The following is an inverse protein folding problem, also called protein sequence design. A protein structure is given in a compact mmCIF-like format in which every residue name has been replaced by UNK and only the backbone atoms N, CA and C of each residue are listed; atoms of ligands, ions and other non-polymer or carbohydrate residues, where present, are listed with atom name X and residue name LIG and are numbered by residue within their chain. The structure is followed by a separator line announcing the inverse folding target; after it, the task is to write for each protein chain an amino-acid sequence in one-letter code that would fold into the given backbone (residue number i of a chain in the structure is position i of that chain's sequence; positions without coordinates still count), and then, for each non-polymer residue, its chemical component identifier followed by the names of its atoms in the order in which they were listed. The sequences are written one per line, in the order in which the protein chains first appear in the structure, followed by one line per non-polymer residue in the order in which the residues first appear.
data_IF_670970165453
#
_entry.id   IF_670970165453
#
_cell.length_a   1.000
_cell.length_b   1.000
_cell.length_c   1.000
_cell.angle_alpha   90.00
_cell.angle_beta   90.00
_cell.angle_gamma   90.00
#
_symmetry.space_group_name_H-M   'P 1'
#
loop_
_entity.id
_entity.type
_entity.pdbx_description
1 polymer ?
#
# COMPACT_ATOMS: atom_id res chain seq x y z
N UNK A 1 27.93 -9.41 -24.35
CA UNK A 1 26.89 -9.37 -24.56
C UNK A 1 26.15 -9.23 -23.18
N UNK A 2 25.83 -8.07 -22.26
CA UNK A 2 24.86 -8.68 -21.51
C UNK A 2 23.51 -8.64 -22.18
N UNK A 3 22.49 -9.68 -21.15
CA UNK A 3 21.64 -9.95 -21.54
C UNK A 3 20.15 -8.52 -21.52
N UNK A 4 19.88 -8.12 -22.65
CA UNK A 4 18.79 -6.91 -22.37
C UNK A 4 17.48 -7.43 -22.44
N UNK A 5 17.04 -8.91 -21.99
CA UNK A 5 15.73 -8.96 -21.39
C UNK A 5 15.46 -9.34 -20.04
N UNK A 6 14.88 -8.30 -19.31
CA UNK A 6 13.49 -8.68 -18.44
C UNK A 6 13.17 -10.02 -18.41
N UNK A 7 13.21 -10.23 -16.72
CA UNK A 7 12.36 -11.10 -16.68
C UNK A 7 10.99 -11.54 -16.46
N UNK A 8 10.14 -10.35 -17.07
CA UNK A 8 9.14 -10.14 -17.89
C UNK A 8 8.82 -10.11 -19.04
N UNK A 9 7.99 -10.63 -19.57
CA UNK A 9 7.62 -11.39 -20.81
C UNK A 9 6.91 -10.35 -21.79
N UNK A 10 5.21 -9.86 -21.08
CA UNK A 10 4.69 -9.19 -21.47
C UNK A 10 3.57 -8.89 -20.61
N UNK A 11 2.60 -7.75 -20.96
CA UNK A 11 1.13 -7.61 -20.15
C UNK A 11 0.45 -8.97 -20.73
N UNK A 12 -0.31 -9.15 -19.61
CA UNK A 12 -1.54 -10.33 -19.68
C UNK A 12 -2.84 -9.78 -19.46
N UNK A 13 -4.45 -10.12 -20.35
CA UNK A 13 -5.69 -9.69 -19.25
C UNK A 13 -5.41 -10.71 -17.98
N UNK A 14 -6.52 -10.27 -17.39
CA UNK A 14 -6.59 -10.96 -16.17
C UNK A 14 -7.83 -11.36 -16.37
N UNK A 15 -8.20 -11.52 -17.49
CA UNK A 15 -10.04 -12.27 -17.24
C UNK A 15 -9.88 -13.22 -19.17
N UNK A 16 -9.31 -12.76 -19.77
CA UNK A 16 -9.35 -13.28 -21.15
C UNK A 16 -8.10 -13.95 -21.12
N UNK A 17 -6.64 -13.30 -21.11
CA UNK A 17 -5.55 -14.55 -20.85
C UNK A 17 -4.82 -13.66 -22.02
N UNK A 18 -5.08 -12.98 -22.71
CA UNK A 18 -4.49 -12.08 -23.77
C UNK A 18 -3.14 -11.47 -23.59
N UNK A 19 -2.36 -11.43 -24.36
CA UNK A 19 -0.85 -11.18 -24.30
C UNK A 19 -0.71 -9.66 -24.62
N UNK A 20 -0.37 -8.60 -24.30
CA UNK A 20 -0.21 -7.25 -25.18
C UNK A 20 2.18 -6.83 -25.17
N UNK A 21 2.26 -6.08 -25.42
CA UNK A 21 3.26 -5.60 -25.71
C UNK A 21 3.78 -4.86 -24.18
N UNK A 22 5.05 -4.79 -23.87
CA UNK A 22 5.62 -4.11 -22.53
C UNK A 22 5.40 -2.47 -22.93
N UNK A 23 4.16 -2.24 -23.60
CA UNK A 23 3.87 -0.97 -23.30
C UNK A 23 3.19 -0.30 -22.48
N UNK A 24 2.60 1.45 -22.50
CA UNK A 24 2.12 2.05 -21.32
C UNK A 24 0.51 1.75 -21.79
N UNK A 25 -0.04 0.38 -21.49
CA UNK A 25 -1.24 -0.37 -21.87
C UNK A 25 -1.50 -0.67 -20.54
N UNK A 26 -3.14 -0.63 -19.81
CA UNK A 26 -3.56 -0.65 -18.69
C UNK A 26 -5.11 -1.73 -18.74
N UNK A 27 -5.66 -1.80 -20.03
CA UNK A 27 -6.93 -2.07 -20.40
C UNK A 27 -6.63 -3.39 -21.78
N UNK A 28 -7.68 -4.37 -21.65
CA UNK A 28 -7.49 -5.72 -22.85
C UNK A 28 -8.47 -5.06 -23.80
N UNK A 29 -7.91 -4.41 -24.98
CA UNK A 29 -8.96 -4.42 -26.19
C UNK A 29 -9.98 -4.82 -26.45
N UNK A 30 -9.86 -6.32 -25.76
CA UNK A 30 -11.09 -7.46 -26.29
C UNK A 30 -11.89 -7.71 -26.08
N UNK A 31 -11.80 -8.00 -24.25
CA UNK A 31 -12.75 -7.73 -23.10
C UNK A 31 -12.97 -6.92 -22.19
N UNK A 32 -11.75 -5.52 -21.98
CA UNK A 32 -11.95 -4.56 -21.39
C UNK A 32 -11.66 -4.71 -19.74
N UNK A 33 -10.66 -6.11 -19.37
CA UNK A 33 -10.32 -6.69 -18.53
C UNK A 33 -9.30 -5.78 -18.24
N UNK A 34 -8.51 -5.63 -16.87
CA UNK A 34 -7.22 -5.13 -16.87
C UNK A 34 -6.36 -6.10 -17.36
N UNK A 35 -5.21 -5.46 -17.43
CA UNK A 35 -3.78 -5.65 -17.69
C UNK A 35 -2.88 -5.93 -16.70
N UNK A 36 -2.41 -7.10 -16.09
CA UNK A 36 -0.92 -7.16 -15.43
C UNK A 36 0.73 -7.96 -15.99
N UNK A 37 1.54 -7.51 -15.24
CA UNK A 37 2.63 -8.24 -15.94
C UNK A 37 2.73 -10.07 -15.64
N UNK A 38 3.04 -10.29 -16.60
CA UNK A 38 3.87 -11.58 -16.55
C UNK A 38 5.02 -11.75 -17.03
N UNK A 39 5.23 -13.25 -15.97
CA UNK A 39 6.99 -13.58 -15.95
C UNK A 39 7.08 -15.00 -16.07
N UNK A 40 8.63 -14.65 -17.01
CA UNK A 40 8.82 -16.15 -17.32
C UNK A 40 9.59 -16.59 -15.93
N UNK A 41 8.80 -17.20 -14.77
CA UNK A 41 9.17 -17.83 -13.95
C UNK A 41 10.10 -19.31 -14.33
N UNK A 42 10.32 -19.94 -15.15
CA UNK A 42 10.97 -20.75 -15.32
C UNK A 42 13.03 -20.43 -15.43
N UNK A 43 12.59 -19.13 -16.40
CA UNK A 43 13.89 -18.69 -16.43
C UNK A 43 14.41 -17.81 -14.93
N UNK A 44 13.24 -17.32 -13.89
CA UNK A 44 13.54 -16.66 -12.78
C UNK A 44 13.87 -17.80 -11.78
N UNK A 45 13.67 -18.75 -11.65
CA UNK A 45 14.00 -20.41 -10.66
C UNK A 45 15.63 -20.35 -11.13
N UNK A 46 16.02 -20.49 -12.42
CA UNK A 46 17.00 -20.72 -12.37
C UNK A 46 18.63 -19.75 -12.07
N UNK A 47 17.97 -18.29 -11.69
CA UNK A 47 19.11 -17.34 -11.47
C UNK A 47 18.67 -16.53 -9.91
N UNK A 48 17.44 -16.72 -9.37
CA UNK A 48 16.54 -16.20 -8.09
C UNK A 48 16.51 -17.10 -6.88
N UNK A 49 18.21 -16.96 -5.64
CA UNK A 49 18.35 -17.89 -4.56
C UNK A 49 17.91 -17.13 -3.62
N UNK A 50 17.68 -17.56 -2.93
CA UNK A 50 17.55 -16.82 -1.00
C UNK A 50 18.90 -16.23 -1.39
N UNK A 51 20.08 -17.13 -0.77
CA UNK A 51 21.18 -16.11 -1.02
C UNK A 51 22.01 -14.96 -2.04
N UNK A 52 21.01 -15.56 -3.12
CA UNK A 52 21.34 -14.22 -4.17
C UNK A 52 20.38 -12.78 -3.70
N UNK A 53 19.22 -13.06 -3.02
CA UNK A 53 18.41 -12.17 -2.82
C UNK A 53 18.97 -11.48 -1.30
N UNK A 54 19.85 -12.07 -0.37
CA UNK A 54 20.40 -11.56 0.71
C UNK A 54 21.71 -11.22 0.64
N UNK A 55 22.48 -11.46 -0.60
CA UNK A 55 23.44 -10.92 -0.89
C UNK A 55 23.59 -9.37 -1.30
N UNK A 56 22.17 -8.76 -1.94
CA UNK A 56 21.81 -7.43 -2.28
C UNK A 56 21.48 -6.47 -1.06
N UNK A 57 21.73 -5.11 -1.25
CA UNK A 57 21.31 -3.98 -0.75
C UNK A 57 19.75 -3.87 0.16
N UNK A 58 19.78 -4.04 1.25
CA UNK A 58 18.31 -4.42 1.70
C UNK A 58 16.97 -2.93 1.15
N UNK A 59 16.84 -3.53 0.29
CA UNK A 59 15.84 -2.53 -0.77
C UNK A 59 14.91 -3.03 -1.67
N UNK A 60 14.01 -2.65 -1.85
CA UNK A 60 12.91 -3.29 -2.04
C UNK A 60 12.96 -4.20 -3.75
N UNK A 61 14.37 -3.29 -4.34
CA UNK A 61 15.50 -3.90 -5.51
C UNK A 61 15.96 -4.86 -5.42
N UNK A 62 16.34 -5.56 -4.59
CA UNK A 62 16.78 -7.15 -3.95
C UNK A 62 15.86 -8.23 -4.43
N UNK A 63 14.74 -8.05 -4.97
CA UNK A 63 13.33 -8.50 -5.97
C UNK A 63 13.46 -8.60 -7.19
N UNK A 64 14.79 -7.21 -7.92
CA UNK A 64 14.73 -6.91 -8.85
C UNK A 64 13.94 -7.89 -10.17
N UNK A 65 14.09 -9.19 -10.26
CA UNK A 65 13.89 -10.28 -11.21
C UNK A 65 12.33 -10.44 -11.01
N UNK A 66 11.37 -10.03 -10.05
CA UNK A 66 10.36 -10.55 -10.07
C UNK A 66 9.58 -9.02 -10.14
N UNK A 67 10.10 -7.87 -10.61
CA UNK A 67 9.78 -6.52 -10.50
C UNK A 67 9.89 -6.03 -12.24
N UNK A 68 8.84 -4.90 -12.90
CA UNK A 68 8.85 -5.10 -14.22
C UNK A 68 9.54 -3.72 -14.69
N UNK A 69 10.75 -4.40 -14.56
CA UNK A 69 12.07 -3.64 -14.76
C UNK A 69 13.10 -3.97 -15.92
N UNK A 70 13.76 -3.65 -17.06
CA UNK A 70 14.60 -4.85 -17.86
C UNK A 70 16.25 -4.46 -17.50
N UNK A 71 16.17 -2.93 -16.65
CA UNK A 71 17.85 -2.79 -16.72
C UNK A 71 17.84 -2.69 -15.01
N UNK A 72 18.85 -2.09 -14.65
CA UNK A 72 18.85 -1.53 -12.97
C UNK A 72 18.18 -0.40 -13.17
N UNK A 73 17.64 -0.73 -11.59
CA UNK A 73 16.31 0.43 -11.21
C UNK A 73 17.67 2.17 -11.40
N UNK A 74 16.14 2.63 -11.73
CA UNK A 74 16.70 4.17 -11.99
C UNK A 74 16.31 4.97 -10.35
N UNK A 75 15.07 4.69 -10.11
CA UNK A 75 14.45 5.40 -9.33
C UNK A 75 14.13 4.75 -8.00
N UNK A 76 13.97 5.04 -6.71
CA UNK A 76 13.94 4.75 -5.45
C UNK A 76 15.02 3.48 -5.23
N UNK A 77 15.89 4.16 -4.83
CA UNK A 77 17.44 3.25 -4.26
C UNK A 77 17.44 2.56 -2.97
N UNK A 78 16.39 3.70 -2.10
CA UNK A 78 16.31 3.52 -0.75
C UNK A 78 15.04 3.22 0.08
N UNK A 79 13.92 2.90 -1.47
CA UNK A 79 12.97 2.62 -1.05
C UNK A 79 12.44 0.66 -0.49
N UNK A 80 11.61 0.22 0.32
CA UNK A 80 11.46 -0.98 0.35
C UNK A 80 12.67 -1.51 1.65
N UNK A 81 12.49 -2.95 1.78
CA UNK A 81 12.71 -3.45 3.24
C UNK A 81 12.42 -2.61 4.33
N UNK A 82 11.51 -2.04 4.74
CA UNK A 82 10.84 -1.41 6.05
C UNK A 82 11.18 -2.24 7.04
N UNK A 83 11.19 -2.35 8.39
CA UNK A 83 11.08 -3.06 9.42
C UNK A 83 9.74 -3.98 9.56
N UNK A 84 10.21 -5.66 9.80
CA UNK A 84 8.84 -6.43 10.34
C UNK A 84 9.63 -6.55 11.75
N UNK A 85 8.69 -5.38 12.85
CA UNK A 85 8.61 -5.29 13.90
C UNK A 85 7.73 -6.41 14.49
N UNK A 86 8.48 -7.24 15.39
CA UNK A 86 7.84 -8.00 16.51
C UNK A 86 7.37 -7.17 17.60
N UNK A 87 5.68 -7.41 17.71
CA UNK A 87 4.41 -6.33 18.74
C UNK A 87 4.13 -7.41 19.52
N UNK A 88 4.83 -7.31 20.85
CA UNK A 88 4.69 -8.58 21.69
C UNK A 88 3.63 -7.77 22.51
N UNK A 89 3.98 -6.37 22.58
CA UNK A 89 2.72 -5.60 23.61
C UNK A 89 1.38 -5.82 23.15
N UNK A 90 1.41 -5.35 21.52
CA UNK A 90 0.18 -5.41 20.50
C UNK A 90 -0.59 -6.72 20.70
N UNK A 91 0.41 -8.22 20.74
CA UNK A 91 -0.02 -9.16 21.03
C UNK A 91 -0.64 -9.67 22.43
N UNK A 92 -0.25 -9.12 23.63
CA UNK A 92 -0.60 -9.39 24.68
C UNK A 92 -2.18 -8.62 24.96
N UNK A 93 -1.68 -7.46 24.35
CA UNK A 93 -3.30 -6.68 24.46
C UNK A 93 -4.54 -6.99 23.63
N UNK A 94 -4.31 -7.86 22.27
CA UNK A 94 -4.98 -9.07 21.53
C UNK A 94 -5.25 -9.79 21.83
N UNK A 95 -4.68 -10.27 22.78
CA UNK A 95 -4.54 -11.96 23.02
C UNK A 95 -4.01 -13.04 22.18
N UNK A 96 -3.09 -12.70 21.37
CA UNK A 96 -2.48 -13.30 20.47
C UNK A 96 -0.75 -13.46 20.92
N UNK A 97 -0.23 -14.91 20.28
CA UNK A 97 0.93 -15.24 20.95
C UNK A 97 1.96 -14.48 19.67
N UNK A 98 1.90 -14.72 18.52
CA UNK A 98 2.84 -13.92 17.52
C UNK A 98 2.24 -12.86 16.72
N UNK A 99 2.64 -11.67 16.68
CA UNK A 99 2.06 -10.43 16.16
C UNK A 99 3.32 -10.01 15.87
N UNK A 100 3.45 -9.39 14.44
CA UNK A 100 4.41 -8.69 13.57
C UNK A 100 3.65 -7.26 13.14
N UNK A 101 4.63 -6.10 12.78
CA UNK A 101 3.58 -5.00 11.80
C UNK A 101 5.26 -4.88 10.91
N UNK A 102 4.84 -5.29 9.40
CA UNK A 102 5.11 -4.51 8.70
C UNK A 102 5.01 -2.93 8.56
N UNK A 103 6.56 -2.31 8.96
CA UNK A 103 5.87 -1.02 9.13
C UNK A 103 6.71 0.09 8.15
N UNK A 104 6.04 0.11 7.06
CA UNK A 104 5.93 1.46 6.05
C UNK A 104 5.76 2.46 6.17
N UNK A 105 5.57 3.09 7.51
CA UNK A 105 5.57 4.60 8.57
C UNK A 105 7.00 5.26 8.34
N UNK A 106 7.96 4.43 8.01
CA UNK A 106 9.31 4.80 7.94
C UNK A 106 10.09 4.50 6.54
N UNK A 107 9.05 4.21 5.45
CA UNK A 107 9.56 3.73 4.23
C UNK A 107 9.87 5.42 3.39
N UNK A 108 10.99 4.90 2.84
CA UNK A 108 11.93 6.60 2.25
C UNK A 108 11.26 6.55 1.00
N UNK A 109 10.90 7.75 0.40
CA UNK A 109 11.36 9.08 0.63
C UNK A 109 10.01 9.56 1.49
N UNK A 110 8.68 9.16 1.68
CA UNK A 110 7.38 9.95 1.60
C UNK A 110 7.04 9.45 2.94
N UNK A 111 7.61 8.29 3.92
CA UNK A 111 6.80 7.76 5.00
C UNK A 111 5.46 7.15 4.37
N UNK A 112 5.72 6.36 3.62
CA UNK A 112 4.61 5.59 3.41
C UNK A 112 4.64 4.68 2.13
N UNK A 113 4.05 3.57 1.74
CA UNK A 113 3.84 2.11 1.26
C UNK A 113 3.63 2.69 -0.37
N UNK A 114 3.52 4.11 -0.61
CA UNK A 114 3.33 4.57 -1.96
C UNK A 114 4.74 4.54 -2.91
N UNK A 115 6.08 4.81 -1.63
CA UNK A 115 6.80 5.07 -2.51
C UNK A 115 7.59 3.70 -3.37
N UNK A 116 6.94 2.81 -2.73
CA UNK A 116 7.23 0.98 -3.65
C UNK A 116 6.52 1.15 -5.05
N UNK A 117 5.15 1.25 -4.91
CA UNK A 117 4.67 1.42 -6.43
C UNK A 117 5.17 2.20 -7.06
N UNK A 118 5.69 3.60 -6.73
CA UNK A 118 5.60 5.00 -7.38
C UNK A 118 7.52 4.18 -7.96
N UNK A 119 7.88 3.86 -7.17
CA UNK A 119 9.57 3.68 -7.56
C UNK A 119 9.53 2.62 -9.03
N UNK A 120 8.68 1.39 -8.48
CA UNK A 120 8.66 0.71 -9.81
C UNK A 120 8.16 1.21 -11.28
N UNK A 121 6.79 2.55 -10.96
CA UNK A 121 6.39 2.59 -12.32
C UNK A 121 7.14 3.89 -12.90
N UNK A 122 7.92 5.27 -12.03
CA UNK A 122 8.57 5.69 -12.37
C UNK A 122 9.90 5.29 -13.00
N UNK A 123 10.37 4.39 -12.63
CA UNK A 123 11.20 3.43 -13.50
C UNK A 123 11.41 2.80 -14.46
N UNK A 124 10.11 2.37 -14.87
CA UNK A 124 9.21 1.05 -15.79
C UNK A 124 8.75 2.52 -16.94
N UNK A 125 8.40 3.71 -16.52
CA UNK A 125 8.32 4.88 -17.31
C UNK A 125 9.41 5.74 -18.21
N UNK A 126 10.59 5.54 -17.54
CA UNK A 126 11.56 5.78 -17.70
C UNK A 126 12.53 5.40 -19.19
N UNK A 127 12.14 3.45 -18.61
CA UNK A 127 12.65 2.70 -19.62
C UNK A 127 11.56 2.76 -21.29
N UNK A 128 10.49 3.01 -20.91
CA UNK A 128 9.31 3.69 -21.80
C UNK A 128 9.64 4.67 -22.62
N UNK A 129 10.61 5.79 -22.13
CA UNK A 129 11.03 7.25 -22.60
C UNK A 129 10.11 8.10 -22.63
N UNK A 130 9.49 7.71 -21.04
CA UNK A 130 8.08 8.76 -20.53
C UNK A 130 9.61 10.06 -20.18
N UNK A 131 8.95 11.81 -20.26
CA UNK A 131 9.39 12.42 -19.77
C UNK A 131 9.16 13.48 -18.72
N UNK A 132 7.71 13.10 -18.61
CA UNK A 132 6.74 13.50 -18.02
C UNK A 132 5.72 12.22 -17.44
N UNK A 133 5.64 12.34 -15.80
CA UNK A 133 4.94 11.39 -15.04
C UNK A 133 3.93 12.20 -14.22
N UNK A 134 2.97 11.57 -13.77
CA UNK A 134 1.74 12.46 -13.60
C UNK A 134 0.84 11.22 -12.73
N UNK A 135 0.01 11.76 -11.76
CA UNK A 135 -1.24 11.43 -11.08
C UNK A 135 -2.59 11.94 -10.71
N UNK A 136 -3.33 11.42 -10.52
CA UNK A 136 -4.89 11.57 -10.22
C UNK A 136 -4.96 11.39 -8.68
N UNK A 137 -3.97 12.78 -7.68
CA UNK A 137 -4.22 11.89 -6.08
C UNK A 137 -4.17 13.53 -5.52
N UNK A 138 -4.06 13.46 -4.31
CA UNK A 138 -3.99 14.73 -3.17
C UNK A 138 -3.25 14.02 -1.72
N UNK A 139 -2.67 12.75 -1.83
CA UNK A 139 -2.41 12.12 -0.92
C UNK A 139 -0.81 11.51 -1.26
N UNK A 140 -0.78 10.35 -0.54
CA UNK A 140 0.77 9.58 -0.59
C UNK A 140 0.83 9.37 -1.68
N UNK A 141 -0.17 9.23 -2.61
CA UNK A 141 0.51 8.87 -4.21
C UNK A 141 1.02 10.01 -4.80
N UNK A 142 0.31 11.43 -4.68
CA UNK A 142 1.14 12.48 -5.09
C UNK A 142 2.56 12.74 -4.44
N UNK A 143 2.35 12.75 -3.20
CA UNK A 143 3.76 12.90 -2.64
C UNK A 143 5.21 12.49 -2.91
N UNK A 144 4.39 10.87 -3.12
CA UNK A 144 5.58 10.04 -3.71
C UNK A 144 5.84 10.23 -4.97
N UNK A 145 5.08 10.84 -6.23
CA UNK A 145 5.58 10.73 -7.84
C UNK A 145 6.37 11.74 -7.64
N UNK A 146 6.18 13.41 -6.57
CA UNK A 146 6.62 14.00 -6.59
C UNK A 146 7.88 14.04 -6.30
N UNK A 147 8.38 13.35 -4.82
CA UNK A 147 9.44 12.96 -4.48
C UNK A 147 10.26 12.05 -5.37
N UNK A 148 10.15 10.99 -5.96
CA UNK A 148 10.54 9.96 -6.67
C UNK A 148 10.64 10.62 -7.88
N UNK A 149 10.15 11.40 -8.47
CA UNK A 149 10.34 12.27 -9.79
C UNK A 149 11.73 13.28 -9.61
N UNK A 150 11.41 14.05 -8.56
CA UNK A 150 12.43 14.87 -8.14
C UNK A 150 13.60 14.73 -8.22
N UNK A 151 13.91 13.45 -7.69
CA UNK A 151 15.05 12.27 -7.31
C UNK A 151 15.64 11.83 -8.37
N UNK A 152 14.42 11.65 -9.39
CA UNK A 152 14.53 10.66 -10.49
C UNK A 152 15.27 12.18 -11.96
N UNK A 153 15.04 13.18 -11.23
CA UNK A 153 14.81 14.39 -12.35
C UNK A 153 13.86 14.30 -13.65
N UNK A 154 12.79 14.20 -13.60
CA UNK A 154 11.55 13.34 -14.19
C UNK A 154 10.68 14.83 -13.79
N UNK A 155 10.19 15.58 -14.67
CA UNK A 155 9.24 16.50 -14.75
C UNK A 155 7.42 15.56 -13.83
N UNK A 156 7.18 16.71 -13.25
CA UNK A 156 6.25 15.90 -12.41
C UNK A 156 4.61 16.80 -12.33
N UNK A 157 3.60 15.89 -11.99
CA UNK A 157 2.00 16.54 -12.42
C UNK A 157 1.17 16.32 -11.09
N UNK A 158 0.61 16.92 -10.79
CA UNK A 158 -0.52 16.14 -9.43
C UNK A 158 -1.82 17.56 -9.89
N UNK A 159 -2.54 16.41 -10.43
CA UNK A 159 -3.91 16.77 -10.21
C UNK A 159 -4.82 16.65 -9.26
N UNK A 160 -5.33 17.54 -8.82
CA UNK A 160 -6.20 17.24 -7.85
C UNK A 160 -7.63 18.34 -7.77
N UNK A 161 -8.53 17.88 -7.13
CA UNK A 161 -9.53 18.69 -6.76
C UNK A 161 -9.23 20.37 -6.24
N UNK A 162 -9.87 21.28 -7.29
CA UNK A 162 -9.53 22.98 -6.47
C UNK A 162 -10.17 23.10 -4.90
N UNK A 163 -10.27 22.58 -4.32
CA UNK A 163 -10.71 23.05 -3.34
C UNK A 163 -10.33 22.51 -2.15
N UNK A 164 -9.07 21.80 -2.98
CA UNK A 164 -8.46 20.94 -1.53
C UNK A 164 -7.61 21.69 -0.62
N UNK A 165 -7.14 22.25 0.67
CA UNK A 165 -6.58 22.85 1.70
C UNK A 165 -4.73 23.07 1.12
N UNK A 166 -4.58 23.91 1.17
CA UNK A 166 -3.13 24.18 1.17
C UNK A 166 -1.93 22.95 1.58
N UNK A 167 -2.51 23.18 2.76
CA UNK A 167 -1.07 22.51 3.72
C UNK A 167 -1.13 20.94 3.44
N UNK A 168 -2.26 20.18 3.03
CA UNK A 168 -2.36 19.09 2.30
C UNK A 168 -1.32 18.94 0.76
N UNK A 169 -1.40 19.84 -0.43
CA UNK A 169 -0.87 19.94 -1.46
C UNK A 169 1.06 20.25 -1.43
N UNK A 170 1.48 20.86 0.79
CA UNK A 170 2.40 21.21 0.60
C UNK A 170 3.40 20.10 -0.15
N UNK A 171 2.94 19.24 0.70
CA UNK A 171 3.77 17.39 1.00
C UNK A 171 4.28 17.18 -0.99
N UNK A 172 3.50 17.85 -1.71
CA UNK A 172 4.07 18.00 -3.07
C UNK A 172 4.92 19.08 -3.69
N UNK A 173 4.71 20.16 -3.31
CA UNK A 173 4.41 21.71 -3.96
C UNK A 173 6.52 21.54 -3.60
N UNK A 174 6.56 21.29 -2.19
CA UNK A 174 7.87 21.19 -1.91
C UNK A 174 8.98 20.57 -2.30
N UNK A 175 8.48 19.36 -3.13
CA UNK A 175 9.52 18.70 -4.72
C UNK A 175 9.63 19.61 -5.98
N UNK A 176 8.54 20.47 -6.07
CA UNK A 176 8.72 21.58 -7.37
C UNK A 176 7.46 20.70 -7.84
N UNK A 177 6.95 19.70 -8.15
CA UNK A 177 5.87 19.07 -8.83
C UNK A 177 5.21 20.51 -9.00
N UNK A 178 4.54 20.41 -10.36
CA UNK A 178 3.26 21.21 -10.56
C UNK A 178 1.87 20.53 -10.38
N UNK A 179 1.85 21.37 -9.27
CA UNK A 179 0.07 20.98 -9.14
C UNK A 179 -1.43 21.82 -9.67
N UNK A 180 -2.27 21.08 -10.00
CA UNK A 180 -3.31 21.76 -10.83
C UNK A 180 -4.38 21.47 -10.19
N UNK A 181 -4.55 22.03 -9.91
CA UNK A 181 -6.14 22.30 -9.51
C UNK A 181 -7.71 22.46 -10.35
N UNK A 182 -8.11 21.28 -10.37
CA UNK A 182 -9.06 21.07 -11.11
C UNK A 182 -10.59 21.19 -10.94
N UNK A 183 -11.53 22.12 -11.45
CA UNK A 183 -13.05 22.40 -10.25
C UNK A 183 -14.01 21.52 -11.23
N UNK A 184 -14.00 20.56 -10.41
CA UNK A 184 -15.00 19.53 -10.80
C UNK A 184 -14.56 17.92 -9.48
N UNK A 185 -15.15 16.74 -10.03
CA UNK A 185 -15.43 16.19 -9.44
C UNK A 185 -14.07 14.81 -9.51
N UNK A 186 -13.49 13.83 -8.48
CA UNK A 186 -12.85 12.87 -8.66
C UNK A 186 -12.71 12.06 -10.04
N UNK A 187 -14.04 12.14 -10.78
CA UNK A 187 -14.08 11.22 -11.68
C UNK A 187 -13.75 12.01 -13.25
N UNK A 188 -13.98 12.98 -13.00
CA UNK A 188 -13.89 14.52 -14.03
C UNK A 188 -12.32 14.60 -14.24
N UNK A 189 -11.86 14.46 -12.81
CA UNK A 189 -10.12 14.66 -12.56
C UNK A 189 -9.46 13.37 -13.62
N UNK A 190 -9.97 12.07 -12.95
CA UNK A 190 -9.89 10.69 -13.51
C UNK A 190 -9.85 10.87 -15.45
N UNK A 191 -11.00 11.39 -15.68
CA UNK A 191 -11.49 11.68 -17.48
C UNK A 191 -10.05 12.23 -18.00
N UNK A 192 -10.15 13.56 -17.52
CA UNK A 192 -9.33 14.25 -17.91
C UNK A 192 -7.38 13.82 -17.85
N UNK A 193 -7.37 13.02 -16.63
CA UNK A 193 -5.68 12.57 -16.77
C UNK A 193 -5.91 11.82 -18.00
N UNK A 194 -6.57 10.86 -18.08
CA UNK A 194 -6.63 9.55 -19.20
C UNK A 194 -6.84 10.35 -20.82
N UNK A 195 -7.52 11.70 -20.90
CA UNK A 195 -7.19 12.67 -21.86
C UNK A 195 -6.46 13.29 -22.62
N UNK A 196 -5.52 13.90 -21.15
CA UNK A 196 -4.00 14.25 -21.51
C UNK A 196 -3.05 12.88 -21.99
N UNK A 197 -2.96 11.93 -20.72
CA UNK A 197 -2.01 10.56 -21.31
C UNK A 197 -2.37 10.51 -22.93
N UNK A 198 -3.64 10.29 -23.10
CA UNK A 198 -3.27 9.59 -24.55
C UNK A 198 -3.28 10.94 -25.61
N UNK A 199 -3.43 12.36 -24.95
CA UNK A 199 -2.70 13.41 -25.89
C UNK A 199 -1.78 13.64 -25.86
N UNK A 200 -1.03 13.72 -24.98
CA UNK A 200 0.54 14.29 -25.07
C UNK A 200 1.80 13.21 -24.52
N UNK A 201 1.03 11.97 -24.43
CA UNK A 201 1.70 10.57 -24.15
C UNK A 201 2.34 10.99 -22.86
N UNK A 202 2.31 11.25 -21.81
CA UNK A 202 3.12 11.78 -20.43
C UNK A 202 1.86 9.79 -19.47
N UNK A 203 3.21 9.46 -18.57
CA UNK A 203 2.91 8.56 -18.10
C UNK A 203 1.94 8.81 -16.56
N UNK A 204 0.91 8.50 -16.75
CA UNK A 204 -0.06 8.95 -15.12
C UNK A 204 -0.04 6.86 -14.89
N UNK A 205 0.61 7.47 -13.57
CA UNK A 205 1.40 6.10 -12.36
C UNK A 205 -0.10 5.55 -12.36
N UNK A 206 -1.36 5.88 -12.19
CA UNK A 206 -2.25 5.08 -12.06
C UNK A 206 -3.58 4.76 -13.14
N UNK A 207 -2.88 5.58 -14.15
CA UNK A 207 -3.84 5.22 -15.67
C UNK A 207 -3.40 4.56 -16.68
N UNK A 208 -2.20 4.61 -17.16
CA UNK A 208 -1.83 4.14 -18.92
C UNK A 208 -0.56 2.94 -18.24
N UNK A 209 0.18 3.14 -17.25
CA UNK A 209 1.18 2.73 -16.42
C UNK A 209 1.12 1.88 -15.58
N UNK A 210 -0.17 1.60 -15.04
CA UNK A 210 -1.28 1.18 -13.68
C UNK A 210 -0.35 0.02 -13.57
N UNK A 211 -0.63 -1.16 -14.80
CA UNK A 211 0.13 -2.56 -14.62
C UNK A 211 1.25 -2.80 -13.57
N UNK A 212 2.40 -1.59 -14.06
CA UNK A 212 3.58 -1.44 -13.67
C UNK A 212 4.15 -1.23 -12.64
N UNK A 213 2.68 -0.07 -12.37
CA UNK A 213 2.99 0.49 -10.94
C UNK A 213 1.88 -0.53 -9.48
N UNK A 214 1.57 -1.13 -9.66
CA UNK A 214 0.62 -2.34 -9.41
C UNK A 214 1.87 -3.56 -8.55
N UNK A 215 2.61 -4.06 -9.32
CA UNK A 215 3.44 -4.85 -9.46
C UNK A 215 4.76 -4.24 -8.11
N UNK A 216 4.98 -3.04 -8.34
CA UNK A 216 5.61 -2.87 -6.79
C UNK A 216 5.20 -3.03 -5.39
N UNK A 217 3.79 -3.10 -5.46
CA UNK A 217 2.91 -3.68 -4.16
C UNK A 217 3.49 -5.09 -3.76
N UNK A 218 4.24 -6.05 -4.47
CA UNK A 218 4.45 -6.94 -4.31
C UNK A 218 5.81 -7.31 -3.11
N UNK A 219 6.62 -6.52 -3.62
CA UNK A 219 7.75 -5.96 -2.76
C UNK A 219 7.55 -6.19 -0.89
N UNK A 220 6.36 -5.41 -0.77
CA UNK A 220 5.68 -5.75 0.19
C UNK A 220 5.50 -7.17 1.09
N UNK A 221 5.14 -8.14 -0.12
CA UNK A 221 4.86 -9.79 0.53
C UNK A 221 6.15 -10.20 0.61
N UNK A 222 6.96 -9.85 -0.48
CA UNK A 222 8.32 -10.89 -0.16
C UNK A 222 8.97 -10.25 0.79
N UNK A 223 9.34 -9.11 1.36
CA UNK A 223 9.90 -8.65 2.47
C UNK A 223 9.03 -9.37 3.91
N UNK A 224 8.06 -9.77 3.76
CA UNK A 224 7.70 -10.41 5.12
C UNK A 224 8.19 -11.51 4.82
N UNK A 225 7.76 -12.26 4.11
CA UNK A 225 8.21 -13.59 3.89
C UNK A 225 9.84 -13.72 4.09
N UNK A 226 10.97 -12.93 3.24
CA UNK A 226 11.49 -12.90 3.67
C UNK A 226 12.56 -12.88 5.42
N UNK A 227 11.99 -11.83 6.03
CA UNK A 227 12.11 -10.71 7.00
C UNK A 227 11.53 -12.04 8.14
N UNK A 228 10.39 -12.84 7.58
CA UNK A 228 10.02 -14.09 8.88
C UNK A 228 11.37 -15.35 9.01
N UNK A 229 12.18 -15.14 8.30
CA UNK A 229 13.03 -16.07 8.24
C UNK A 229 12.63 -17.26 7.40
N UNK A 230 12.57 -16.69 6.31
CA UNK A 230 11.84 -17.73 4.70
C UNK A 230 10.93 -18.12 5.22
N UNK A 231 9.74 -17.63 5.97
CA UNK A 231 8.32 -18.66 6.08
C UNK A 231 6.80 -17.58 5.65
N UNK A 232 5.64 -17.95 5.14
CA UNK A 232 4.68 -17.45 5.43
C UNK A 232 3.77 -17.47 6.58
N UNK A 233 3.63 -16.04 6.94
CA UNK A 233 2.69 -16.28 8.25
C UNK A 233 1.43 -16.85 8.23
N UNK A 234 0.54 -16.79 9.12
CA UNK A 234 -0.76 -18.10 8.84
C UNK A 234 -1.67 -17.12 8.54
N UNK A 235 -1.55 -15.36 8.68
CA UNK A 235 -2.85 -14.15 8.82
C UNK A 235 -1.70 -12.89 8.37
N UNK A 236 -2.68 -12.34 7.21
CA UNK A 236 -1.95 -11.09 7.00
C UNK A 236 -3.48 -10.36 7.05
N UNK A 237 -3.46 -9.05 7.37
CA UNK A 237 -3.90 -7.91 7.50
C UNK A 237 -3.20 -6.74 6.87
N UNK A 238 -4.36 -6.69 5.52
CA UNK A 238 -4.14 -5.08 4.89
C UNK A 238 -5.00 -4.14 4.57
N UNK A 239 -4.84 -3.14 4.32
CA UNK A 239 -5.63 -2.32 4.24
C UNK A 239 -5.80 -1.82 2.58
N UNK A 240 -7.23 -1.86 2.56
CA UNK A 240 -7.94 -2.06 0.92
C UNK A 240 -7.92 -0.28 0.72
N UNK A 241 -7.95 0.41 -0.14
CA UNK A 241 -8.80 1.54 -1.00
C UNK A 241 -9.01 1.26 -2.12
N UNK A 242 -8.68 0.73 -3.39
CA UNK A 242 -8.61 0.28 -4.60
C UNK A 242 -8.64 -1.73 -4.55
N UNK A 243 -8.07 -1.94 -3.62
CA UNK A 243 -7.87 -3.01 -3.63
C UNK A 243 -6.46 -3.67 -3.87
N UNK A 244 -5.39 -3.32 -4.98
CA UNK A 244 -4.20 -3.96 -6.01
C UNK A 244 -3.25 -4.19 -4.10
N UNK A 245 -3.36 -3.92 -3.38
CA UNK A 245 -1.83 -4.24 -2.33
C UNK A 245 -2.59 -5.48 -1.96
N UNK A 246 -3.63 -5.48 -1.44
CA UNK A 246 -3.89 -6.88 -0.73
C UNK A 246 -3.90 -8.50 -2.07
N UNK A 247 -4.39 -8.22 -3.42
CA UNK A 247 -3.86 -8.93 -4.17
C UNK A 247 -2.11 -9.23 -4.50
N UNK A 248 -1.57 -8.23 -4.70
CA UNK A 248 -0.41 -8.21 -4.97
C UNK A 248 0.85 -9.26 -3.85
N UNK A 249 0.70 -8.93 -2.30
CA UNK A 249 0.95 -9.61 -1.27
C UNK A 249 0.68 -10.98 -1.59
N UNK A 250 -0.87 -11.53 -2.14
CA UNK A 250 -1.49 -12.87 -2.45
C UNK A 250 -0.01 -13.41 -3.58
N UNK A 251 0.06 -12.50 -4.18
CA UNK A 251 0.74 -12.63 -5.87
C UNK A 251 2.23 -13.23 -5.33
N UNK A 252 2.79 -12.47 -4.59
CA UNK A 252 3.99 -12.56 -4.14
C UNK A 252 4.19 -13.51 -2.74
N UNK A 253 3.52 -14.14 -2.20
CA UNK A 253 3.17 -15.50 -1.49
C UNK A 253 3.11 -16.74 -2.75
N UNK A 254 2.71 -16.41 -3.45
CA UNK A 254 2.66 -17.61 -4.89
C UNK A 254 3.67 -17.61 -5.27
N UNK A 255 4.01 -16.45 -5.81
CA UNK A 255 5.27 -16.42 -7.14
C UNK A 255 6.99 -16.89 -5.58
N UNK A 256 6.85 -17.01 -4.55
CA UNK A 256 7.70 -17.95 -3.67
C UNK A 256 7.59 -18.71 -3.64
N UNK A 257 6.29 -19.36 -3.50
CA UNK A 257 5.64 -21.07 -3.38
C UNK A 257 6.53 -21.32 -4.73
N UNK A 258 5.88 -20.95 -5.89
CA UNK A 258 6.34 -21.51 -7.04
C UNK A 258 7.99 -21.40 -7.29
N UNK A 259 8.77 -20.83 -7.16
CA UNK A 259 10.14 -20.45 -7.29
C UNK A 259 10.78 -21.59 -6.44
N UNK A 260 10.23 -22.08 -5.06
CA UNK A 260 10.83 -22.41 -4.13
C UNK A 260 11.72 -22.04 -2.71
N UNK A 261 11.61 -20.85 -3.42
CA UNK A 261 12.01 -19.48 -2.25
C UNK A 261 11.49 -19.45 -0.47
N UNK A 262 10.30 -20.35 -0.82
CA UNK A 262 9.67 -20.39 0.70
C UNK A 262 9.12 -21.83 0.16
N UNK A 263 8.24 -22.33 1.80
CA UNK A 263 7.42 -23.72 1.18
C UNK A 263 6.01 -23.83 1.37
N UNK A 264 5.00 -24.28 0.86
CA UNK A 264 4.06 -24.29 0.83
C UNK A 264 3.56 -24.10 2.26
N UNK A 265 2.69 -22.70 2.31
CA UNK A 265 1.79 -22.79 3.75
C UNK A 265 0.45 -22.26 3.21
N UNK A 266 -0.22 -23.02 4.52
CA UNK A 266 -2.06 -22.45 4.38
C UNK A 266 -1.65 -20.71 4.94
N UNK A 267 -2.38 -19.78 4.37
CA UNK A 267 -2.63 -18.40 5.02
C UNK A 267 -3.76 -18.12 4.77
N UNK A 268 -4.26 -17.10 5.79
CA UNK A 268 -5.37 -16.21 5.32
C UNK A 268 -5.09 -14.91 5.31
N UNK A 269 -5.88 -13.90 4.32
CA UNK A 269 -5.27 -12.15 3.60
C UNK A 269 -6.55 -12.04 4.35
N UNK A 270 -6.56 -11.12 5.21
CA UNK A 270 -7.81 -10.27 5.43
C UNK A 270 -7.49 -8.88 4.99
N UNK A 271 -8.44 -8.20 4.65
CA UNK A 271 -9.17 -7.01 4.44
C UNK A 271 -9.60 -6.09 5.57
N UNK A 272 -9.14 -4.93 5.41
CA UNK A 272 -9.64 -3.42 6.29
C UNK A 272 -10.17 -2.88 5.50
N UNK A 273 -11.25 -1.89 5.41
CA UNK A 273 -11.57 -0.69 5.18
C UNK A 273 -12.41 0.36 6.64
N UNK A 274 -12.30 1.39 6.26
CA UNK A 274 -13.10 2.12 7.48
C UNK A 274 -14.84 2.14 7.22
N UNK A 275 -15.65 2.29 7.92
CA UNK A 275 -17.26 1.90 7.87
C UNK A 275 -17.86 2.94 6.36
N UNK A 276 -17.43 4.25 7.31
CA UNK A 276 -17.91 5.43 5.95
C UNK A 276 -17.17 5.55 4.49
N UNK A 277 -16.65 3.82 4.04
CA UNK A 277 -16.33 3.22 2.48
C UNK A 277 -16.18 1.92 2.62
N UNK A 278 -16.68 1.51 2.78
CA UNK A 278 -16.18 0.06 2.58
C UNK A 278 -17.26 -0.77 1.68
N UNK A 279 -16.70 -0.33 0.36
CA UNK A 279 -17.58 -1.35 -0.60
C UNK A 279 -16.94 -2.76 -1.12
N UNK A 280 -15.72 -3.15 -0.76
CA UNK A 280 -15.41 -4.56 -1.13
C UNK A 280 -15.51 -5.07 0.11
N UNK A 281 -16.00 -4.79 1.80
CA UNK A 281 -16.10 -5.45 2.92
C UNK A 281 -17.86 -5.86 2.98
N UNK A 282 -18.21 -4.96 2.55
CA UNK A 282 -19.98 -4.90 2.34
C UNK A 282 -20.32 -5.97 0.81
N UNK A 283 -19.61 -6.16 0.34
CA UNK A 283 -19.54 -7.39 -0.74
C UNK A 283 -19.75 -8.58 -0.25
N UNK A 284 -17.97 -8.53 0.70
CA UNK A 284 -17.44 -9.92 1.00
C UNK A 284 -18.58 -10.41 2.10
N UNK A 285 -19.14 -9.51 3.40
CA UNK A 285 -19.90 -9.68 4.09
C UNK A 285 -21.48 -10.07 3.36
N UNK A 286 -22.06 -9.55 2.51
CA UNK A 286 -23.14 -10.17 1.94
C UNK A 286 -22.96 -10.99 0.76
N UNK A 287 -22.03 -11.97 0.96
CA UNK A 287 -21.26 -12.79 -0.32
C UNK A 287 -21.74 -12.66 -1.50
N UNK A 288 -21.44 -11.62 -1.73
CA UNK A 288 -21.33 -11.28 -3.78
C UNK A 288 -20.29 -11.11 -3.85
N UNK A 289 -20.07 -11.05 -5.31
CA UNK A 289 -18.71 -10.92 -6.13
C UNK A 289 -18.81 -9.66 -6.55
N UNK A 290 -20.24 -8.77 -6.95
CA UNK A 290 -20.01 -7.53 -7.46
C UNK A 290 -20.02 -6.83 -6.50
N UNK A 291 -19.23 -5.59 -6.45
CA UNK A 291 -19.11 -4.64 -5.42
C UNK A 291 -20.50 -3.01 -6.15
N UNK A 292 -20.58 -2.60 -5.13
CA UNK A 292 -21.90 -1.69 -5.21
C UNK A 292 -21.04 -0.51 -4.59
N UNK A 293 -21.05 1.00 -5.58
CA UNK A 293 -20.00 1.61 -4.97
C UNK A 293 -20.56 2.72 -4.17
N UNK A 294 -19.73 3.26 -3.21
CA UNK A 294 -20.20 4.06 -2.49
C UNK A 294 -19.97 5.32 -2.77
N UNK A 295 -21.09 6.19 -3.25
CA UNK A 295 -21.24 7.38 -3.59
C UNK A 295 -20.58 8.93 -3.47
N UNK A 296 -20.90 8.74 -1.89
CA UNK A 296 -19.99 9.85 -1.28
C UNK A 296 -19.58 8.97 0.44
N UNK A 297 -18.21 8.69 0.22
CA UNK A 297 -17.74 8.35 1.47
C UNK A 297 -17.70 9.58 2.02
N UNK A 298 -17.97 8.93 3.56
CA UNK A 298 -17.66 9.61 4.82
C UNK A 298 -16.88 8.94 5.83
N UNK A 299 -15.73 9.28 6.00
CA UNK A 299 -15.03 8.81 6.50
C UNK A 299 -13.78 9.93 6.87
N UNK A 300 -12.72 9.70 8.61
CA UNK A 300 -11.43 10.24 8.61
C UNK A 300 -10.33 10.08 7.58
N UNK A 301 -10.76 8.69 6.94
CA UNK A 301 -9.48 7.67 6.51
C UNK A 301 -9.41 7.81 4.81
N UNK A 302 -9.25 9.54 4.53
CA UNK A 302 -8.84 9.85 3.48
C UNK A 302 -8.33 9.26 2.88
N UNK A 303 -7.41 8.38 2.58
CA UNK A 303 -6.54 7.47 2.02
C UNK A 303 -7.10 6.17 1.52
N UNK A 304 -7.81 5.69 2.24
CA UNK A 304 -8.39 4.42 1.85
C UNK A 304 -10.48 4.86 1.16
N UNK A 305 -10.69 5.98 1.29
CA UNK A 305 -11.94 6.43 0.51
C UNK A 305 -12.40 6.76 -0.73
N UNK A 306 -12.24 4.96 -1.24
CA UNK A 306 -12.36 4.85 -2.64
C UNK A 306 -13.47 4.15 -3.04
N UNK A 307 -14.42 4.52 -3.20
CA UNK A 307 -16.26 4.12 -3.17
C UNK A 307 -16.24 3.17 -4.68
N UNK A 308 -15.53 3.30 -5.81
CA UNK A 308 -15.72 2.37 -6.59
C UNK A 308 -14.08 2.08 -6.81
N UNK A 309 -13.67 0.70 -6.60
CA UNK A 309 -12.51 0.32 -5.84
C UNK A 309 -11.83 -0.86 -7.27
N UNK A 310 -11.01 -0.29 -8.13
CA UNK A 310 -10.83 -0.82 -9.50
C UNK A 310 -10.38 -2.66 -8.92
N UNK A 311 -9.50 -2.38 -8.04
CA UNK A 311 -9.42 -4.32 -7.79
C UNK A 311 -10.37 -4.94 -6.63
N UNK A 312 -11.32 -4.09 -6.27
CA UNK A 312 -12.45 -4.63 -5.74
C UNK A 312 -12.84 -6.25 -5.64
N UNK A 313 -13.32 -6.78 -7.03
CA UNK A 313 -13.37 -8.22 -7.38
C UNK A 313 -12.40 -8.89 -7.24
N UNK A 314 -11.42 -8.79 -7.52
CA UNK A 314 -10.13 -9.46 -6.96
C UNK A 314 -9.49 -9.57 -5.48
N UNK A 315 -9.62 -8.00 -5.01
CA UNK A 315 -9.76 -8.77 -3.43
C UNK A 315 -10.82 -9.84 -2.68
N UNK A 316 -11.63 -9.64 -3.40
CA UNK A 316 -12.71 -10.30 -2.65
C UNK A 316 -12.60 -11.88 -3.27
N UNK A 317 -11.90 -12.09 -4.30
CA UNK A 317 -11.27 -13.25 -4.58
C UNK A 317 -10.43 -13.63 -3.92
N UNK A 318 -9.40 -12.86 -3.82
CA UNK A 318 -8.32 -12.97 -2.86
C UNK A 318 -8.75 -13.95 -1.59
N UNK A 319 -9.61 -12.75 -0.80
CA UNK A 319 -9.87 -13.58 0.64
C UNK A 319 -10.13 -14.39 0.53
N UNK A 320 -11.08 -14.96 -0.20
CA UNK A 320 -11.96 -16.09 -0.54
C UNK A 320 -11.02 -17.03 -0.37
N UNK A 321 -10.22 -17.31 -1.62
CA UNK A 321 -9.19 -17.99 -2.04
C UNK A 321 -8.12 -18.61 -0.98
N UNK A 322 -7.83 -17.77 -0.03
CA UNK A 322 -7.19 -17.93 1.20
C UNK A 322 -7.68 -17.94 2.46
N UNK A 323 -9.60 -18.37 2.14
CA UNK A 323 -10.23 -18.44 3.92
C UNK A 323 -9.58 -17.21 4.49
N UNK A 324 -9.49 -15.83 4.14
CA UNK A 324 -9.54 -14.71 4.80
C UNK A 324 -10.84 -14.26 4.99
N UNK A 325 -10.97 -13.21 5.44
CA UNK A 325 -12.07 -11.92 5.71
C UNK A 325 -12.33 -11.30 5.73
N UNK A 326 -12.89 -9.97 5.87
CA UNK A 326 -12.95 -8.53 6.03
C UNK A 326 -13.75 -7.89 7.22
N UNK A 327 -13.30 -6.71 7.81
CA UNK A 327 -13.82 -5.94 8.78
C UNK A 327 -13.68 -4.38 8.39
N UNK A 328 -14.65 -3.59 8.74
CA UNK A 328 -14.87 -2.15 8.53
C UNK A 328 -15.24 -1.52 9.87
N UNK A 329 -14.02 -1.31 10.95
CA UNK A 329 -14.55 -0.11 11.87
C UNK A 329 -14.89 0.60 11.58
N UNK A 330 -15.44 1.64 12.39
CA UNK A 330 -16.29 3.15 12.22
C UNK A 330 -14.49 3.93 12.82
N UNK A 331 -14.79 5.31 12.46
CA UNK A 331 -14.12 6.25 12.73
C UNK A 331 -13.40 6.56 14.40
N UNK A 332 -14.38 6.28 15.44
CA UNK A 332 -13.57 5.73 16.53
C UNK A 332 -13.00 4.58 16.84
N UNK A 333 -13.10 3.61 16.32
CA UNK A 333 -12.26 1.92 16.37
C UNK A 333 -11.07 2.73 15.42
N UNK A 334 -10.97 3.42 14.55
CA UNK A 334 -9.67 3.74 14.07
C UNK A 334 -9.18 4.39 14.60
N UNK A 335 -9.54 5.61 15.81
CA UNK A 335 -8.42 6.63 15.85
C UNK A 335 -8.14 5.84 17.42
N UNK A 336 -9.00 4.50 18.17
CA UNK A 336 -8.71 3.91 19.53
C UNK A 336 -7.13 2.66 18.68
N UNK A 337 -7.61 2.70 17.34
CA UNK A 337 -6.46 1.71 16.83
C UNK A 337 -5.11 1.97 16.77
N UNK A 338 -4.84 3.14 16.27
CA UNK A 338 -3.95 4.29 15.88
C UNK A 338 -3.21 4.41 17.37
N UNK A 339 -3.99 5.06 18.58
CA UNK A 339 -3.69 5.08 19.86
C UNK A 339 -3.11 3.82 20.04
N UNK A 340 -3.88 2.53 20.24
CA UNK A 340 -3.50 0.87 20.62
C UNK A 340 -1.95 1.00 19.68
N UNK A 341 -1.88 1.17 18.54
CA UNK A 341 -0.45 0.94 17.91
C UNK A 341 0.97 1.74 18.75
N UNK A 342 0.34 2.99 18.90
CA UNK A 342 1.62 3.80 19.86
C UNK A 342 1.58 3.40 20.53
N UNK A 343 0.66 3.56 21.41
CA UNK A 343 0.97 3.30 22.97
C UNK A 343 1.36 1.60 23.68
N UNK A 344 1.30 0.93 22.15
CA UNK A 344 1.75 -0.34 22.52
C UNK A 344 3.23 -0.65 21.91
N UNK A 345 3.59 -0.35 20.56
CA UNK A 345 4.67 -0.61 20.05
C UNK A 345 5.92 1.09 19.58
N UNK A 346 5.03 2.11 20.04
CA UNK A 346 5.74 3.16 19.66
C UNK A 346 5.48 3.48 18.06
N UNK A 347 4.84 3.06 17.31
CA UNK A 347 4.85 3.62 15.79
C UNK A 347 3.26 4.13 16.07
N UNK A 348 3.51 5.32 15.62
CA UNK A 348 2.11 6.32 15.06
C UNK A 348 2.35 6.04 13.63
N UNK A 349 0.77 5.41 13.36
CA UNK A 349 0.77 5.17 11.90
C UNK A 349 -0.57 6.26 11.77
N UNK A 350 -0.51 6.32 9.78
CA UNK A 350 -2.25 7.17 9.31
C UNK A 350 -3.17 6.68 10.05
N UNK A 351 -4.39 6.90 9.48
CA UNK A 351 -5.54 6.47 9.57
C UNK A 351 -5.77 5.18 9.12
N UNK A 352 -5.00 4.42 7.91
CA UNK A 352 -5.07 3.59 7.32
C UNK A 352 -4.88 2.68 8.15
N UNK A 353 -3.55 2.75 8.74
CA UNK A 353 -2.66 1.90 9.48
C UNK A 353 -3.67 1.53 11.29
N UNK A 354 -4.34 2.67 11.56
CA UNK A 354 -5.49 2.77 12.81
C UNK A 354 -6.88 1.76 12.36
N UNK A 355 -7.27 1.70 10.56
CA UNK A 355 -8.54 0.92 10.43
C UNK A 355 -7.36 -0.63 10.36
N UNK A 356 -6.03 -0.96 10.11
CA UNK A 356 -5.40 -2.18 9.94
C UNK A 356 -5.73 -2.89 11.42
N UNK A 357 -5.46 -1.77 12.39
CA UNK A 357 -5.38 -2.46 14.04
C UNK A 357 -6.64 -2.50 14.38
N UNK A 358 -7.78 -1.48 14.63
CA UNK A 358 -8.99 -2.11 14.76
C UNK A 358 -9.93 -3.26 13.41
N UNK A 359 -9.87 -3.19 12.64
CA UNK A 359 -10.47 -4.62 12.36
C UNK A 359 -9.31 -5.71 12.63
N UNK A 360 -8.05 -5.88 12.59
CA UNK A 360 -7.77 -7.03 13.69
C UNK A 360 -8.28 -7.51 14.59
N UNK A 361 -8.12 -6.42 15.52
CA UNK A 361 -9.16 -6.70 16.68
C UNK A 361 -10.54 -7.15 16.27
N UNK A 362 -11.15 -6.84 15.73
CA UNK A 362 -12.61 -7.48 15.33
C UNK A 362 -12.39 -8.79 15.25
N UNK A 363 -11.24 -9.29 14.19
CA UNK A 363 -11.13 -10.42 13.68
C UNK A 363 -11.00 -11.22 14.43
N UNK A 364 -9.87 -11.00 15.97
CA UNK A 364 -9.43 -11.84 16.90
C UNK A 364 -10.90 -12.25 17.63
N UNK A 365 -11.67 -10.79 18.04
CA UNK A 365 -12.45 -10.88 18.94
C UNK A 365 -13.74 -12.16 18.26
N UNK A 366 -14.41 -11.92 16.45
CA UNK A 366 -15.08 -13.34 16.35
C UNK A 366 -14.46 -14.25 15.49
N UNK A 367 -12.93 -14.67 16.51
CA UNK A 367 -12.31 -15.98 16.71
C UNK A 367 -11.87 -16.59 15.35
N UNK A 368 -11.75 -15.34 14.50
CA UNK A 368 -10.97 -15.73 12.52
C UNK A 368 -9.72 -15.50 12.81
N UNK A 369 -8.83 -15.54 14.04
CA UNK A 369 -7.15 -15.54 14.38
C UNK A 369 -7.16 -16.10 16.00
N UNK A 370 -6.30 -16.99 15.77
CA UNK A 370 -6.66 -17.99 16.95
C UNK A 370 -5.19 -17.52 17.59
N UNK A 371 -5.04 -17.67 18.99
CA UNK A 371 -4.10 -17.12 19.84
C UNK A 371 -2.53 -17.96 19.30
N UNK A 372 -2.45 -19.09 18.96
CA UNK A 372 -1.43 -19.73 18.43
C UNK A 372 -1.41 -19.93 17.08
N UNK A 373 -1.64 -18.89 16.38
CA UNK A 373 -1.35 -18.46 14.83
C UNK A 373 -0.53 -16.83 14.71
N UNK A 374 0.16 -17.27 13.70
CA UNK A 374 1.18 -15.65 13.72
C UNK A 374 0.46 -15.21 12.82
N UNK A 375 0.67 -13.58 12.83
CA UNK A 375 0.08 -12.40 12.30
C UNK A 375 0.80 -11.23 12.06
N UNK A 376 0.21 -11.06 10.54
CA UNK A 376 1.06 -9.81 10.24
C UNK A 376 0.28 -8.14 10.07
N UNK A 377 0.57 -7.30 10.85
CA UNK A 377 -0.09 -6.03 10.36
C UNK A 377 0.33 -5.39 8.88
N UNK A 378 -0.39 -4.93 7.90
CA UNK A 378 0.59 -3.94 7.00
C UNK A 378 0.16 -2.32 7.47
N UNK A 379 1.22 -1.94 7.93
CA UNK A 379 1.05 -0.45 8.42
C UNK A 379 1.88 0.14 7.31
N UNK A 380 1.04 0.87 6.16
CA UNK A 380 1.22 1.67 5.27
C UNK A 380 1.62 3.30 5.34
N UNK A 381 1.70 3.70 5.93
CA UNK A 381 2.10 5.62 6.17
C UNK A 381 1.97 5.54 7.82
N UNK A 382 2.65 6.74 7.90
CA UNK A 382 3.36 7.75 8.85
C UNK A 382 1.94 8.58 9.53
N UNK A 383 1.75 8.71 10.57
CA UNK A 383 0.98 9.12 11.52
C UNK A 383 0.75 10.36 11.15
N UNK A 384 2.08 11.57 11.15
CA UNK A 384 2.19 12.77 11.04
C UNK A 384 1.54 13.27 9.27
N UNK A 385 1.16 12.26 8.81
CA UNK A 385 0.50 13.21 7.34
C UNK A 385 -1.01 13.00 7.73
N UNK A 386 -1.61 12.34 8.79
CA UNK A 386 -3.40 12.68 9.02
C UNK A 386 -2.87 13.05 10.30
N UNK A 387 -2.72 14.07 11.18
CA UNK A 387 -2.34 14.56 12.55
C UNK A 387 -3.89 14.73 12.90
N UNK A 388 -4.62 15.83 12.32
CA UNK A 388 -5.61 16.06 12.32
C UNK A 388 -7.00 14.65 12.99
N UNK A 389 -6.78 13.60 12.55
CA UNK A 389 -7.48 12.75 13.04
C UNK A 389 -7.46 12.30 14.60
N UNK A 390 -6.43 12.35 14.88
CA UNK A 390 -5.98 12.11 16.22
C UNK A 390 -6.39 13.72 17.49
N UNK A 391 -5.96 14.73 16.94
CA UNK A 391 -6.53 16.07 17.36
C UNK A 391 -7.08 16.29 18.20
N UNK A 392 -6.92 16.51 19.99
CA UNK A 392 -8.00 16.52 20.25
C UNK A 392 -8.41 15.37 21.27
N UNK A 393 -7.99 14.50 20.48
CA UNK A 393 -8.23 12.76 20.90
C UNK A 393 -7.16 12.19 21.70
N UNK A 394 -6.06 12.60 21.98
CA UNK A 394 -5.21 12.17 22.67
C UNK A 394 -4.77 12.80 24.03
N UNK A 395 -5.49 13.89 24.40
CA UNK A 395 -5.27 14.29 25.57
C UNK A 395 -4.61 15.75 25.15
N UNK A 396 -4.55 16.83 26.19
CA UNK A 396 -4.08 18.17 26.41
C UNK A 396 -2.72 17.89 26.88
N UNK A 397 -1.40 19.08 26.81
CA UNK A 397 -0.46 19.23 27.83
C UNK A 397 -1.01 19.92 29.28
N UNK A 398 -0.23 19.25 30.07
CA UNK A 398 -0.60 19.43 31.57
C UNK A 398 0.16 21.03 31.96
N UNK A 399 -0.03 22.42 31.33
CA UNK A 399 0.95 23.45 31.83
C UNK A 399 1.26 23.70 33.88
N UNK A 400 2.26 24.04 33.87
CA UNK A 400 2.70 24.21 35.08
C UNK A 400 3.98 25.52 35.32
N UNK A 401 4.00 26.17 36.57
CA UNK A 401 5.33 27.37 36.09
C UNK A 401 6.59 25.55 36.57
N UNK A 402 7.98 26.93 36.23
CA UNK A 402 9.36 25.93 36.49
C UNK A 402 9.24 25.45 37.55
N UNK A 403 8.77 25.15 38.78
CA UNK A 403 8.55 24.94 40.33
C UNK A 403 8.26 23.77 40.27
N UNK A 404 9.55 23.16 41.31
CA UNK A 404 9.47 21.52 41.64
C UNK A 404 8.12 21.41 42.33
N UNK A 405 7.57 22.30 43.19
CA UNK A 405 6.43 21.87 44.26
C UNK A 405 5.07 21.86 43.00
N UNK A 406 5.08 22.53 42.33
CA UNK A 406 3.74 22.74 40.85
C UNK A 406 3.81 21.15 40.04
N UNK A 407 5.05 20.28 39.90
CA UNK A 407 5.18 18.99 39.66
C UNK A 407 5.04 18.16 40.57
N UNK A 408 5.13 18.59 41.79
CA UNK A 408 4.63 17.18 42.92
C UNK A 408 3.31 17.38 42.65
N UNK A 409 2.65 17.87 43.15
CA UNK A 409 0.96 19.02 42.92
C UNK A 409 0.37 17.89 41.69
N UNK A 410 0.98 17.64 41.09
CA UNK A 410 0.17 17.14 39.35
C UNK A 410 0.65 15.38 39.79
N UNK A 411 1.45 14.73 40.79
CA UNK A 411 1.68 13.47 40.69
C UNK A 411 0.76 12.93 42.06
N UNK A 412 0.59 14.03 43.09
CA UNK A 412 -0.44 14.33 44.13
C UNK A 412 -1.88 13.69 43.83
N UNK A 413 -2.26 14.44 42.68
CA UNK A 413 -3.42 14.17 41.89
C UNK A 413 -3.74 12.76 41.22
N UNK A 414 -2.59 12.33 41.34
CA UNK A 414 -3.07 10.69 40.27
C UNK A 414 -3.46 9.77 41.33
N UNK A 415 -3.21 9.99 42.36
CA UNK A 415 -3.80 8.79 43.80
C UNK A 415 -5.31 9.27 44.02
#
# INVERSE_FOLDING_TARGET
MKAKHGFFTSLKCRECGRHYPKEALHVCEFCFGPLEVDYDYDLIKTVLTRDKIESRPPTMWRYRELLPIEGEPTIGFQVGFTPLVRADRLAKRLGLGEVWVKNDTVNYPTLSFKDRVVSVALSRARELGFEVVACASTGNLANSVAANAASGGMKSYAFIPADLETGKVLGSLVYGTNVIGIRGTYDEVNRLCSEIAGKYGWAFVNVNIRPYYAEGSKAMGYEIAEQLGWRLPDHVVVPMAGGSLITKIHKSFKEFVKLGLVDKHDYSIHGAQAEGCAPIVNAMKAGADIIKPVSKPQTIVKSLAIGNPADGFYSIQTMRQTGGWAENPNDDEVVAGIRLLAETEGIFAETAGGVTVAATKRLVEAGRIKSNESLVLCITGHGLKTQEAVTGKCGEPRVIGPHLHEFLALLDRKN
#
